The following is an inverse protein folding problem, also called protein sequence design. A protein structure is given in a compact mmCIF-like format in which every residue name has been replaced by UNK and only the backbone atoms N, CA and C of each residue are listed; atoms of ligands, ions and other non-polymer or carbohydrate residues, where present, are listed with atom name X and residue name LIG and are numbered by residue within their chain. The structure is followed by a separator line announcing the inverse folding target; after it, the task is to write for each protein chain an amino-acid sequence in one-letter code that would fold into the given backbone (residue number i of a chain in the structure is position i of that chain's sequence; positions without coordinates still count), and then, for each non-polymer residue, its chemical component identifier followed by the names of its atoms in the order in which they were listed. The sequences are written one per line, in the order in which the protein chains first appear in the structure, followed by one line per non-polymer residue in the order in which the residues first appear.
data_IF_468446468207
#
_entry.id   IF_468446468207
#
_cell.length_a   1.000
_cell.length_b   1.000
_cell.length_c   1.000
_cell.angle_alpha   90.00
_cell.angle_beta   90.00
_cell.angle_gamma   90.00
#
_symmetry.space_group_name_H-M   'P 1'
#
loop_
_entity.id
_entity.type
_entity.pdbx_description
1 polymer ?
#
# COMPACT_ATOMS: atom_id res chain seq x y z
N UNK A 1 -29.32 -36.62 -26.67
CA UNK A 1 -28.54 -36.65 -25.57
C UNK A 1 -29.32 -37.13 -24.49
N UNK A 2 -28.67 -37.96 -23.64
CA UNK A 2 -29.26 -38.30 -22.25
C UNK A 2 -29.51 -37.36 -21.39
N UNK A 3 -30.64 -37.06 -20.46
CA UNK A 3 -30.93 -36.12 -19.73
C UNK A 3 -30.07 -35.46 -18.99
N UNK A 4 -29.30 -36.25 -18.06
CA UNK A 4 -28.30 -36.41 -17.47
C UNK A 4 -27.08 -35.25 -18.08
N UNK A 5 -26.45 -35.77 -19.27
CA UNK A 5 -25.33 -34.98 -19.73
C UNK A 5 -26.36 -33.37 -20.56
N UNK A 6 -27.66 -33.18 -20.66
CA UNK A 6 -27.90 -32.42 -21.08
C UNK A 6 -28.09 -30.97 -19.69
N UNK A 7 -28.19 -31.83 -18.18
CA UNK A 7 -28.23 -30.73 -17.39
C UNK A 7 -26.61 -30.71 -17.28
N UNK A 8 -25.80 -31.18 -17.06
CA UNK A 8 -24.72 -31.33 -16.76
C UNK A 8 -23.77 -30.04 -17.79
N UNK A 9 -24.21 -30.52 -18.87
CA UNK A 9 -23.09 -29.16 -19.85
C UNK A 9 -24.22 -27.75 -20.05
N UNK A 10 -25.77 -27.42 -19.39
CA UNK A 10 -26.47 -26.48 -18.84
C UNK A 10 -25.27 -25.80 -17.91
N UNK A 11 -25.29 -26.44 -16.69
CA UNK A 11 -24.52 -26.15 -15.24
C UNK A 11 -23.18 -25.44 -15.84
N UNK A 12 -22.30 -26.57 -16.51
CA UNK A 12 -20.88 -25.67 -17.37
C UNK A 12 -21.11 -24.68 -17.87
N UNK A 13 -22.47 -24.50 -19.12
CA UNK A 13 -22.38 -23.16 -19.51
C UNK A 13 -22.38 -22.09 -18.88
N UNK A 14 -23.00 -22.17 -17.44
CA UNK A 14 -23.67 -20.77 -16.27
C UNK A 14 -22.31 -20.62 -16.20
N UNK A 15 -21.65 -21.98 -15.63
CA UNK A 15 -20.48 -21.37 -14.54
C UNK A 15 -19.48 -20.92 -15.62
N UNK A 16 -19.43 -21.13 -17.06
CA UNK A 16 -18.20 -20.50 -17.91
C UNK A 16 -18.73 -19.32 -18.06
N UNK A 17 -20.40 -18.92 -18.09
CA UNK A 17 -20.88 -17.66 -18.53
C UNK A 17 -20.64 -16.36 -17.35
N UNK A 18 -20.67 -17.06 -16.07
CA UNK A 18 -20.23 -16.17 -14.86
C UNK A 18 -19.28 -15.93 -14.77
N UNK A 19 -18.08 -17.05 -14.94
CA UNK A 19 -16.69 -16.62 -14.79
C UNK A 19 -16.57 -15.58 -15.95
N UNK A 20 -17.20 -15.53 -17.58
CA UNK A 20 -16.55 -14.67 -18.10
C UNK A 20 -17.11 -13.12 -17.73
N UNK A 21 -18.28 -13.29 -16.81
CA UNK A 21 -18.82 -12.06 -17.02
C UNK A 21 -17.99 -11.20 -15.60
N UNK A 22 -17.79 -12.22 -14.82
CA UNK A 22 -16.72 -11.47 -13.94
C UNK A 22 -15.78 -11.18 -14.48
N UNK A 23 -14.50 -11.90 -15.48
CA UNK A 23 -13.65 -11.35 -15.76
C UNK A 23 -14.03 -9.91 -17.00
N UNK A 24 -14.90 -9.74 -17.25
CA UNK A 24 -15.48 -8.40 -18.15
C UNK A 24 -15.51 -7.49 -17.11
N UNK A 25 -16.45 -7.41 -16.09
CA UNK A 25 -16.69 -6.87 -14.55
C UNK A 25 -15.05 -6.33 -14.31
N UNK A 26 -14.44 -7.00 -14.15
CA UNK A 26 -12.75 -6.94 -13.54
C UNK A 26 -12.12 -6.11 -14.52
N UNK A 27 -11.93 -6.39 -15.71
CA UNK A 27 -11.29 -5.83 -16.64
C UNK A 27 -12.43 -4.21 -16.68
N UNK A 28 -13.06 -4.14 -16.79
CA UNK A 28 -13.75 -2.76 -16.83
C UNK A 28 -14.02 -1.84 -16.05
N UNK A 29 -13.78 -2.26 -14.83
CA UNK A 29 -13.88 -1.84 -13.65
C UNK A 29 -12.19 -1.43 -13.01
N UNK A 30 -11.06 -1.75 -14.12
CA UNK A 30 -9.50 -1.51 -13.71
C UNK A 30 -9.08 -0.14 -13.52
N UNK A 31 -8.62 0.24 -12.67
CA UNK A 31 -7.85 1.35 -12.41
C UNK A 31 -7.29 1.97 -13.82
N UNK A 32 -7.35 2.30 -14.83
CA UNK A 32 -6.77 3.16 -15.95
C UNK A 32 -5.55 3.77 -15.43
N UNK A 33 -4.83 3.40 -14.81
CA UNK A 33 -3.63 4.55 -13.76
C UNK A 33 -3.16 5.23 -15.53
N UNK A 34 -3.13 6.75 -15.80
CA UNK A 34 -2.91 7.21 -16.42
C UNK A 34 -1.07 7.29 -16.84
N UNK A 35 0.05 7.17 -17.40
CA UNK A 35 0.88 7.12 -17.86
C UNK A 35 1.80 8.08 -17.01
N UNK A 36 1.00 9.32 -16.72
CA UNK A 36 1.44 10.59 -16.26
C UNK A 36 0.46 11.04 -14.56
N UNK A 37 1.10 10.92 -13.64
CA UNK A 37 0.70 11.12 -12.56
C UNK A 37 1.56 12.68 -12.11
N UNK A 38 0.41 13.51 -11.91
CA UNK A 38 0.53 14.89 -11.60
C UNK A 38 1.63 14.63 -10.08
N UNK A 39 2.67 14.85 -10.21
CA UNK A 39 3.52 15.11 -8.83
C UNK A 39 2.70 16.02 -7.93
N UNK A 40 2.28 16.09 -6.60
CA UNK A 40 1.79 16.91 -5.82
C UNK A 40 2.88 17.10 -4.92
N UNK A 41 3.51 18.77 -4.92
CA UNK A 41 4.23 19.07 -4.03
C UNK A 41 3.68 19.72 -3.26
N UNK A 42 4.17 19.21 -1.54
CA UNK A 42 3.84 19.57 -0.22
C UNK A 42 5.20 19.92 0.55
N UNK A 43 5.06 21.61 1.20
CA UNK A 43 5.92 21.92 1.75
C UNK A 43 6.83 23.15 1.05
N UNK A 44 7.36 23.38 2.20
CA UNK A 44 8.58 24.59 1.87
C UNK A 44 9.69 23.82 0.90
N UNK A 45 9.90 23.93 -0.17
CA UNK A 45 10.83 23.36 -0.53
C UNK A 45 12.41 24.00 -0.09
N UNK A 46 13.02 23.53 0.21
CA UNK A 46 14.25 23.71 1.09
C UNK A 46 15.27 23.63 -0.33
N UNK A 47 16.30 24.89 -0.64
CA UNK A 47 17.07 25.12 -1.58
C UNK A 47 18.34 24.48 -1.33
N UNK A 48 18.41 23.29 -0.60
CA UNK A 48 19.54 22.64 -0.55
C UNK A 48 20.25 21.57 -2.32
N UNK A 49 21.38 22.38 -2.24
CA UNK A 49 21.66 22.93 -3.92
C UNK A 49 22.67 21.60 -3.84
N UNK A 50 22.49 20.12 -4.67
CA UNK A 50 23.75 19.30 -4.90
C UNK A 50 24.78 20.13 -6.16
N UNK A 51 25.39 19.54 -5.95
CA UNK A 51 26.58 19.88 -6.74
C UNK A 51 27.08 18.43 -7.65
N UNK A 52 27.61 18.45 -8.55
CA UNK A 52 28.63 17.40 -9.39
C UNK A 52 29.57 17.10 -8.77
N UNK A 53 29.29 15.58 -8.08
CA UNK A 53 30.29 14.68 -7.34
C UNK A 53 30.20 15.33 -5.56
N UNK A 54 29.18 15.74 -5.12
CA UNK A 54 28.22 15.64 -3.69
C UNK A 54 27.58 14.07 -3.79
N UNK A 55 28.33 13.64 -2.54
CA UNK A 55 27.94 12.30 -2.09
C UNK A 55 26.28 12.42 -1.35
N UNK A 56 25.49 11.90 -1.60
CA UNK A 56 23.73 12.19 -0.99
C UNK A 56 23.21 10.68 -1.01
N UNK A 57 23.00 10.73 -0.08
CA UNK A 57 22.24 9.74 1.34
C UNK A 57 20.65 9.64 1.12
N UNK A 58 20.41 8.13 0.59
CA UNK A 58 18.86 7.93 0.05
C UNK A 58 18.36 6.84 0.87
N UNK A 59 17.44 7.39 1.57
CA UNK A 59 16.77 5.95 2.17
C UNK A 59 15.56 5.26 1.76
N UNK A 60 15.37 4.40 1.30
CA UNK A 60 14.33 3.60 0.82
C UNK A 60 13.94 2.34 1.54
N UNK A 61 12.40 2.93 1.60
CA UNK A 61 11.84 1.88 2.87
C UNK A 61 10.23 1.92 2.57
N UNK A 62 9.80 -0.14 2.71
CA UNK A 62 8.33 -0.08 2.44
C UNK A 62 8.03 -0.12 4.00
N UNK A 63 7.20 0.83 4.53
CA UNK A 63 6.97 0.51 5.84
C UNK A 63 5.64 -0.10 6.06
N UNK A 64 5.00 -0.62 5.14
CA UNK A 64 3.92 -1.41 5.39
C UNK A 64 2.55 -1.15 5.97
N UNK A 65 2.62 0.14 5.71
CA UNK A 65 1.22 0.74 6.66
C UNK A 65 1.52 0.57 7.87
N UNK A 66 2.57 1.03 8.28
CA UNK A 66 2.60 0.69 9.86
C UNK A 66 2.46 -0.62 10.66
N UNK A 67 1.90 -1.53 9.90
CA UNK A 67 0.97 -2.51 10.16
C UNK A 67 1.26 -3.97 10.31
N UNK A 68 3.06 -3.78 9.67
CA UNK A 68 3.30 -5.37 9.51
C UNK A 68 5.25 -4.84 10.62
N UNK A 69 4.98 -4.96 11.81
CA UNK A 69 5.77 -5.08 12.95
C UNK A 69 6.09 -6.46 13.48
N UNK A 70 6.37 -6.14 14.61
CA UNK A 70 7.02 -7.64 15.14
C UNK A 70 5.58 -8.66 15.77
N UNK A 71 4.44 -7.62 16.15
CA UNK A 71 3.29 -8.80 16.60
C UNK A 71 2.17 -8.75 15.16
N UNK A 72 2.68 -8.75 13.81
CA UNK A 72 1.57 -8.86 12.73
C UNK A 72 1.95 -10.20 12.50
N UNK A 73 0.74 -11.11 12.56
CA UNK A 73 0.60 -12.26 11.97
C UNK A 73 -0.16 -12.41 10.29
N UNK A 74 0.73 -11.47 9.76
CA UNK A 74 -0.15 -11.07 8.14
C UNK A 74 -0.40 -12.84 7.62
N UNK A 75 -1.30 -12.72 6.62
CA UNK A 75 -1.76 -13.94 5.81
C UNK A 75 -0.55 -14.24 4.96
N UNK A 76 -0.17 -13.34 4.23
CA UNK A 76 1.13 -13.42 2.94
C UNK A 76 1.72 -14.04 3.17
N UNK A 77 2.42 -13.67 4.91
CA UNK A 77 3.69 -15.07 5.29
C UNK A 77 2.78 -15.77 6.01
N UNK A 78 1.95 -16.54 5.92
CA UNK A 78 1.18 -17.95 6.48
C UNK A 78 0.15 -17.47 7.74
N UNK A 79 0.31 -16.56 8.13
CA UNK A 79 -0.79 -15.91 9.15
C UNK A 79 -1.83 -16.02 8.74
N UNK A 80 -3.15 -14.89 9.35
CA UNK A 80 -4.09 -15.29 9.62
C UNK A 80 -4.76 -13.79 9.65
N UNK A 81 -3.59 -12.52 9.77
CA UNK A 81 -4.43 -11.36 9.66
C UNK A 81 -4.06 -10.70 8.51
N UNK A 82 -5.33 -9.68 8.01
CA UNK A 82 -5.18 -8.66 7.02
C UNK A 82 -4.77 -7.32 6.68
N UNK A 83 -4.61 -6.74 8.08
CA UNK A 83 -4.14 -5.88 8.64
C UNK A 83 -3.62 -5.68 10.01
N UNK A 84 -3.14 -4.40 10.79
CA UNK A 84 -2.56 -4.66 12.15
C UNK A 84 -3.53 -5.23 12.70
N UNK A 85 -3.06 -5.54 14.08
CA UNK A 85 -4.03 -5.78 15.57
C UNK A 85 -4.71 -4.96 15.80
N UNK A 86 -4.41 -3.84 16.09
CA UNK A 86 -4.91 -2.77 17.14
C UNK A 86 -4.46 -1.57 16.47
N UNK A 87 -5.13 -0.30 16.54
CA UNK A 87 -4.38 1.28 16.55
C UNK A 87 -3.68 2.04 17.42
N UNK A 88 -3.64 1.00 18.56
CA UNK A 88 -2.18 1.04 19.37
C UNK A 88 -0.66 0.84 18.73
N UNK A 89 -0.72 -0.08 17.84
CA UNK A 89 0.55 -1.26 17.76
C UNK A 89 0.24 -0.19 15.81
N UNK A 90 -0.19 0.08 15.63
CA UNK A 90 -0.28 1.44 14.10
C UNK A 90 0.71 2.68 15.02
N UNK A 91 0.14 2.75 15.62
CA UNK A 91 0.26 4.04 16.36
C UNK A 91 2.38 3.85 17.15
N UNK A 92 2.31 2.87 17.57
CA UNK A 92 3.84 2.37 18.34
C UNK A 92 4.70 2.30 17.10
N UNK A 93 4.09 1.49 15.97
CA UNK A 93 4.97 1.00 14.97
C UNK A 93 5.52 2.75 13.78
N UNK A 94 4.33 3.61 14.04
CA UNK A 94 4.63 4.95 13.91
C UNK A 94 5.47 5.42 14.18
N UNK A 95 5.74 5.58 15.58
CA UNK A 95 6.74 6.59 16.56
C UNK A 95 8.48 5.52 16.43
N UNK A 96 8.41 4.22 15.54
CA UNK A 96 10.04 4.10 14.90
C UNK A 96 9.93 4.23 13.82
N UNK A 97 9.18 4.62 12.85
CA UNK A 97 9.19 4.65 11.45
C UNK A 97 9.31 6.23 11.76
N UNK A 98 9.00 7.22 12.31
CA UNK A 98 9.48 8.79 12.91
C UNK A 98 10.77 8.44 13.30
N UNK A 99 11.44 7.83 14.08
CA UNK A 99 12.52 7.66 14.86
C UNK A 99 13.48 7.18 13.99
N UNK A 100 13.44 6.18 13.45
CA UNK A 100 13.74 5.95 11.92
C UNK A 100 14.45 7.05 10.83
N UNK A 101 13.69 7.50 10.50
CA UNK A 101 13.54 8.78 9.84
C UNK A 101 14.22 9.87 10.06
N UNK A 102 14.22 10.37 10.78
CA UNK A 102 15.02 11.20 11.74
C UNK A 102 16.32 10.96 12.32
N UNK A 103 16.54 9.61 12.54
CA UNK A 103 17.67 9.02 13.00
C UNK A 103 18.67 8.79 11.39
N UNK A 104 18.25 8.53 10.90
CA UNK A 104 18.88 8.17 9.29
C UNK A 104 19.38 9.74 8.79
N UNK A 105 18.61 10.51 9.18
CA UNK A 105 18.76 12.45 8.43
C UNK A 105 19.23 12.39 6.87
N UNK A 106 18.70 11.41 5.90
CA UNK A 106 19.15 11.07 4.40
C UNK A 106 18.31 11.86 3.91
N UNK A 107 19.78 12.75 2.92
CA UNK A 107 18.82 13.68 1.79
C UNK A 107 17.90 13.71 1.23
N UNK A 108 17.67 12.08 0.76
CA UNK A 108 16.17 11.44 0.70
C UNK A 108 15.28 10.71 0.79
N UNK A 109 14.65 10.91 1.32
CA UNK A 109 13.34 9.54 2.12
C UNK A 109 12.56 9.34 0.88
N UNK A 110 12.19 7.97 0.36
CA UNK A 110 11.58 7.33 -0.29
C UNK A 110 10.90 6.08 0.13
N UNK A 111 9.04 6.63 0.88
CA UNK A 111 9.00 5.45 1.70
C UNK A 111 7.33 5.30 0.28
N UNK A 112 7.39 3.76 0.67
CA UNK A 112 6.31 2.90 0.00
C UNK A 112 5.17 2.23 1.38
N UNK A 113 4.11 2.01 0.48
CA UNK A 113 3.27 1.41 1.54
C UNK A 113 2.65 2.69 2.63
N UNK A 114 2.80 3.81 2.70
CA UNK A 114 2.08 4.85 3.59
C UNK A 114 1.09 5.82 3.06
N UNK A 115 0.12 5.96 3.62
CA UNK A 115 -1.49 6.25 3.75
C UNK A 115 -1.31 7.63 3.48
N UNK A 116 -1.49 8.34 2.46
CA UNK A 116 -1.65 9.87 2.56
C UNK A 116 -2.80 10.11 2.93
N UNK A 117 -3.85 9.90 3.93
CA UNK A 117 -4.81 10.08 4.18
C UNK A 117 -5.82 8.57 4.89
N UNK A 118 -6.84 9.24 5.82
CA UNK A 118 -7.32 8.71 6.56
C UNK A 118 -7.40 6.87 5.74
N UNK A 119 -6.69 6.00 6.38
CA UNK A 119 -7.18 4.65 5.32
C UNK A 119 -7.55 3.89 6.51
N UNK A 120 -8.48 2.58 5.98
CA UNK A 120 -8.43 1.51 7.08
C UNK A 120 -7.41 0.63 7.64
N UNK A 121 -6.36 0.57 6.88
CA UNK A 121 -5.04 -0.10 6.88
C UNK A 121 -4.40 0.37 8.11
N UNK A 122 -4.19 1.85 8.15
CA UNK A 122 -3.52 2.71 9.82
C UNK A 122 -4.80 2.94 10.66
N UNK A 123 -6.22 2.28 11.18
CA UNK A 123 -7.46 3.22 12.02
C UNK A 123 -7.63 4.27 11.79
N UNK A 124 -7.05 5.12 10.37
CA UNK A 124 -7.60 6.41 10.40
C UNK A 124 -6.46 7.55 10.98
N UNK A 125 -5.00 6.88 10.62
CA UNK A 125 -4.38 7.43 11.17
C UNK A 125 -3.61 7.85 9.67
N UNK A 126 -3.27 9.43 9.74
CA UNK A 126 -2.70 9.64 8.57
C UNK A 126 -1.25 9.49 8.71
N UNK A 127 -0.71 8.76 8.18
CA UNK A 127 1.11 8.32 8.40
C UNK A 127 1.47 9.59 7.87
N UNK A 128 1.40 9.44 6.14
CA UNK A 128 2.48 10.82 5.63
C UNK A 128 2.02 12.17 5.83
N UNK A 129 1.06 12.59 6.78
CA UNK A 129 0.96 13.75 7.47
C UNK A 129 1.88 13.47 8.61
N UNK A 130 1.53 13.02 9.31
CA UNK A 130 2.39 12.59 10.89
C UNK A 130 3.94 12.68 10.52
N UNK A 131 4.82 12.16 9.52
CA UNK A 131 6.02 12.07 9.34
C UNK A 131 6.42 13.41 8.28
N UNK A 132 5.61 14.01 8.09
CA UNK A 132 5.69 15.25 7.32
C UNK A 132 5.70 16.45 8.33
N UNK A 133 4.77 15.79 9.69
CA UNK A 133 4.97 17.44 10.67
C UNK A 133 6.02 16.70 11.94
N UNK A 134 6.28 15.54 11.70
CA UNK A 134 7.29 14.98 12.99
C UNK A 134 8.75 14.62 12.20
N UNK A 135 9.26 14.92 11.07
CA UNK A 135 10.80 14.65 10.31
C UNK A 135 11.02 16.27 9.73
#
# INVERSE_FOLDING_TARGET
MKKPIKIILIVLAVIVGLFAALLIWLTATQLNVKTETAVVTRGDNSTAAFAPGDEVSILSWNVGYAGLGEESDFFMDGGKQTRAPSKAIVEKNMDGIVATVQGMAADFTFLQEIDAGPSTHAYGIEEAGRLRTET
#
